data_IF_411271795923
#
_entry.id   IF_411271795923
#
_cell.length_a   1.000
_cell.length_b   1.000
_cell.length_c   1.000
_cell.angle_alpha   90.00
_cell.angle_beta   90.00
_cell.angle_gamma   90.00
#
_symmetry.space_group_name_H-M   'P 1'
#
loop_
_entity.id
_entity.type
_entity.pdbx_description
1 polymer ?
#
# COMPACT_ATOMS: atom_id res chain seq x y z
N UNK A 1 -6.71 -20.04 0.59
CA UNK A 1 -5.08 -20.79 0.45
C UNK A 1 -5.24 -20.10 1.86
N UNK A 2 -4.62 -21.03 2.95
CA UNK A 2 -4.04 -20.67 4.34
C UNK A 2 -2.69 -20.97 4.11
N UNK A 3 -1.36 -20.13 4.49
CA UNK A 3 -0.48 -21.16 5.25
C UNK A 3 -0.41 -20.78 6.57
N UNK A 4 -0.31 -22.34 6.97
CA UNK A 4 -0.11 -22.20 8.44
C UNK A 4 1.19 -21.10 8.79
N UNK A 5 1.12 -20.50 10.19
CA UNK A 5 2.28 -19.48 10.54
C UNK A 5 3.31 -19.94 11.13
N UNK A 6 3.31 -21.62 10.97
CA UNK A 6 4.10 -22.52 11.13
C UNK A 6 5.10 -22.93 9.86
N UNK A 7 4.69 -22.75 8.68
CA UNK A 7 5.31 -22.95 7.47
C UNK A 7 5.73 -21.57 6.67
N UNK A 8 5.76 -20.59 7.42
CA UNK A 8 6.00 -19.41 7.06
C UNK A 8 7.79 -18.71 6.88
N UNK A 9 7.92 -18.67 5.68
CA UNK A 9 8.98 -18.42 5.33
C UNK A 9 9.33 -16.95 5.02
N UNK A 10 10.98 -16.62 5.09
CA UNK A 10 11.33 -15.05 5.20
C UNK A 10 10.62 -14.48 3.69
N UNK A 11 10.82 -15.45 2.54
CA UNK A 11 10.18 -14.92 1.40
C UNK A 11 8.42 -14.58 1.00
N UNK A 12 7.69 -15.02 2.10
CA UNK A 12 6.30 -14.91 2.27
C UNK A 12 6.10 -13.77 2.73
N UNK A 13 7.55 -13.00 3.62
CA UNK A 13 7.20 -11.71 4.39
C UNK A 13 7.42 -10.54 3.09
N UNK A 14 6.89 -9.57 3.41
CA UNK A 14 7.17 -8.10 3.13
C UNK A 14 8.39 -7.56 3.73
N UNK A 15 8.97 -6.97 2.78
CA UNK A 15 10.26 -5.84 3.08
C UNK A 15 10.24 -4.38 2.89
N UNK A 16 10.34 -3.72 3.99
CA UNK A 16 10.23 -1.85 4.12
C UNK A 16 11.59 -1.12 4.47
N UNK A 17 11.74 -0.27 3.63
CA UNK A 17 12.91 0.84 4.30
C UNK A 17 12.68 1.46 5.51
N UNK A 18 11.34 1.64 5.71
CA UNK A 18 11.04 2.50 7.01
C UNK A 18 9.84 1.97 7.25
N UNK A 19 9.59 2.19 8.60
CA UNK A 19 7.95 2.22 9.29
C UNK A 19 8.32 2.73 10.64
N UNK A 20 6.98 4.22 10.32
CA UNK A 20 6.98 4.41 11.75
C UNK A 20 5.78 4.87 11.53
N UNK A 21 5.12 4.49 12.94
CA UNK A 21 4.20 4.15 13.92
C UNK A 21 3.43 5.27 14.98
N UNK A 22 2.66 5.99 14.65
CA UNK A 22 2.07 6.95 15.70
C UNK A 22 1.02 6.49 16.26
N UNK A 23 0.17 7.30 17.40
CA UNK A 23 -1.14 6.73 18.05
C UNK A 23 -2.04 6.52 16.87
N UNK A 24 -2.34 6.92 16.16
CA UNK A 24 -3.11 6.88 15.22
C UNK A 24 -3.11 6.21 13.52
N UNK A 25 -1.80 6.68 13.05
CA UNK A 25 -1.42 6.08 12.03
C UNK A 25 -0.14 5.35 12.00
N UNK A 26 0.16 4.60 10.25
CA UNK A 26 0.93 3.89 10.60
C UNK A 26 1.76 4.26 8.79
N UNK A 27 2.89 4.88 9.00
CA UNK A 27 3.48 5.08 7.49
C UNK A 27 4.52 3.55 7.31
N UNK A 28 4.26 3.07 6.13
CA UNK A 28 5.24 1.98 5.74
C UNK A 28 5.92 2.83 4.51
N UNK A 29 7.26 2.83 4.18
CA UNK A 29 7.91 3.42 3.43
C UNK A 29 8.72 2.64 2.90
N UNK A 30 7.95 2.04 1.60
CA UNK A 30 8.82 0.67 0.71
C UNK A 30 9.65 1.29 -0.03
N UNK A 31 10.91 0.77 0.18
CA UNK A 31 12.51 1.15 -0.96
C UNK A 31 12.86 0.33 -1.95
N UNK A 32 12.30 -0.82 -2.08
CA UNK A 32 12.46 -1.70 -2.73
C UNK A 32 10.89 -2.72 -3.00
N UNK A 33 9.96 -2.74 -4.08
CA UNK A 33 9.03 -3.24 -4.30
C UNK A 33 7.59 -3.19 -5.34
N UNK A 34 8.24 -3.71 -6.17
CA UNK A 34 7.10 -4.17 -7.86
C UNK A 34 6.20 -2.61 -7.48
N UNK A 35 6.56 -1.14 -7.97
CA UNK A 35 6.10 -0.23 -8.61
C UNK A 35 5.04 -1.09 -9.95
N UNK A 36 4.81 -2.32 -10.30
CA UNK A 36 4.29 -3.09 -11.21
C UNK A 36 2.95 -3.60 -10.80
N UNK A 37 3.74 -4.59 -9.72
CA UNK A 37 2.46 -5.19 -8.80
C UNK A 37 1.27 -3.67 -7.84
N UNK A 38 1.81 -2.46 -7.57
CA UNK A 38 1.23 -1.47 -6.94
C UNK A 38 0.32 -1.46 -8.41
N UNK A 39 0.80 -0.93 -9.85
CA UNK A 39 -0.05 -0.58 -10.96
C UNK A 39 -1.19 -1.30 -11.05
N UNK A 40 -0.78 -2.70 -11.18
CA UNK A 40 -1.51 -3.64 -11.36
C UNK A 40 -2.88 -4.03 -10.44
N UNK A 41 -2.78 -3.71 -9.23
CA UNK A 41 -3.51 -3.37 -8.27
C UNK A 41 -4.64 -2.09 -8.59
N UNK A 42 -4.31 -0.96 -8.68
CA UNK A 42 -4.21 0.23 -8.83
C UNK A 42 -5.41 -0.04 -10.21
N UNK A 43 -5.00 -0.63 -11.22
CA UNK A 43 -5.88 -1.30 -12.09
C UNK A 43 -7.32 -2.24 -12.25
N UNK A 44 -7.08 -2.95 -11.05
CA UNK A 44 -7.61 -4.11 -11.06
C UNK A 44 -8.70 -3.12 -10.05
N UNK A 45 -8.33 -2.07 -9.09
CA UNK A 45 -9.56 -1.29 -8.08
C UNK A 45 -10.06 -0.42 -9.06
N UNK A 46 -9.36 0.23 -10.57
CA UNK A 46 -10.39 1.22 -11.29
C UNK A 46 -11.82 0.37 -12.12
N UNK A 47 -11.19 -0.92 -12.37
CA UNK A 47 -12.06 -2.10 -12.93
C UNK A 47 -13.12 -2.09 -11.90
N UNK A 48 -12.59 -2.77 -10.86
CA UNK A 48 -13.72 -2.75 -9.70
C UNK A 48 -15.28 -1.78 -9.52
N UNK A 49 -14.13 -0.40 -9.43
CA UNK A 49 -14.73 0.83 -9.14
C UNK A 49 -16.22 0.90 -10.55
N UNK A 50 -15.67 0.45 -11.45
CA UNK A 50 -16.71 0.74 -12.70
C UNK A 50 -18.14 -0.09 -12.77
N UNK A 51 -17.53 -1.54 -12.56
CA UNK A 51 -18.40 -2.88 -12.08
C UNK A 51 -19.38 -2.13 -10.89
N UNK A 52 -18.81 -1.78 -10.40
CA UNK A 52 -19.87 -1.82 -8.84
C UNK A 52 -20.83 -0.92 -9.13
N UNK A 53 -22.46 -1.55 -8.44
CA UNK A 53 -23.45 -0.29 -8.59
C UNK A 53 -23.96 0.09 -7.34
N UNK A 54 -22.96 -0.32 -6.07
CA UNK A 54 -23.12 0.61 -5.12
C UNK A 54 -22.13 2.02 -4.67
N UNK A 55 -22.84 3.22 -4.48
CA UNK A 55 -22.30 3.95 -4.12
C UNK A 55 -20.90 3.96 -2.56
N UNK A 56 -21.55 2.89 -1.82
CA UNK A 56 -20.53 2.78 -0.81
C UNK A 56 -19.23 2.30 -1.42
N UNK A 57 -19.06 1.09 -1.88
CA UNK A 57 -18.22 0.65 -2.30
C UNK A 57 -17.64 1.00 -3.26
N UNK A 58 -17.92 1.89 -4.05
CA UNK A 58 -17.19 3.14 -5.42
C UNK A 58 -16.55 3.91 -4.17
N UNK A 59 -17.10 4.72 -2.90
CA UNK A 59 -16.31 5.54 -2.31
C UNK A 59 -15.24 4.69 -1.29
N UNK A 60 -15.30 3.77 -1.01
CA UNK A 60 -14.34 2.72 -0.36
C UNK A 60 -12.99 2.36 -1.12
N UNK A 61 -13.40 1.90 -2.30
CA UNK A 61 -12.56 1.39 -3.43
C UNK A 61 -11.78 2.73 -3.97
N UNK A 62 -12.54 3.58 -4.20
CA UNK A 62 -11.72 5.04 -4.37
C UNK A 62 -10.58 5.97 -3.08
N UNK A 63 -10.88 5.43 -1.80
CA UNK A 63 -10.30 6.07 -0.73
C UNK A 63 -9.30 4.82 -0.95
N UNK A 64 -8.93 3.88 -1.42
CA UNK A 64 -8.20 3.05 -1.15
C UNK A 64 -7.01 2.93 -2.50
N UNK A 65 -7.62 3.71 -3.80
CA UNK A 65 -7.26 3.91 -4.64
C UNK A 65 -6.03 5.36 -4.16
N UNK A 66 -6.97 5.88 -4.11
CA UNK A 66 -5.99 7.10 -3.16
C UNK A 66 -4.29 6.85 -2.87
N UNK A 67 -4.78 6.00 -1.40
CA UNK A 67 -4.06 5.31 -0.98
C UNK A 67 -3.10 4.89 -1.31
N UNK A 68 -2.97 4.13 -2.34
CA UNK A 68 -2.20 3.68 -3.13
C UNK A 68 -1.85 4.20 -4.28
N UNK A 69 -2.57 5.14 -4.99
CA UNK A 69 -1.63 5.86 -6.02
C UNK A 69 -0.52 7.42 -5.47
N UNK A 70 -1.42 7.61 -4.21
CA UNK A 70 -0.52 8.50 -3.56
C UNK A 70 0.87 8.67 -3.14
N UNK A 71 1.27 7.20 -2.83
CA UNK A 71 1.91 6.92 -2.13
C UNK A 71 2.84 7.51 -1.34
N UNK A 72 4.19 7.79 -0.60
CA UNK A 72 4.45 8.32 0.55
C UNK A 72 5.93 9.20 -0.40
N UNK A 73 5.78 10.31 -0.22
CA UNK A 73 7.09 11.37 -0.37
C UNK A 73 7.60 11.47 1.14
N UNK A 74 9.05 11.27 1.10
CA UNK A 74 9.99 11.49 1.79
C UNK A 74 10.63 12.70 1.44
N UNK A 75 10.55 13.92 2.20
CA UNK A 75 11.58 15.00 2.20
C UNK A 75 12.74 14.94 2.93
N UNK A 76 13.48 15.20 2.34
CA UNK A 76 14.92 15.14 3.16
C UNK A 76 15.69 16.64 2.87
N UNK A 77 15.91 17.23 4.47
CA UNK A 77 15.99 18.76 4.54
C UNK A 77 17.41 18.34 5.25
N UNK A 78 18.64 19.02 4.66
CA UNK A 78 19.28 18.90 4.75
C UNK A 78 20.35 20.31 5.75
N UNK A 79 21.01 19.98 7.21
CA UNK A 79 21.37 21.27 7.94
C UNK A 79 22.92 21.15 8.18
N UNK A 80 23.49 21.92 7.72
CA UNK A 80 24.75 22.33 7.87
C UNK A 80 24.63 23.12 8.98
N UNK A 81 24.89 22.46 10.41
CA UNK A 81 25.70 23.27 11.31
C UNK A 81 27.52 23.59 10.75
#
# INVERSE_FOLDING_TARGET
>A
LGIKMEDLTLEDLGTAKNVKVTKDNTTIVSGSSDSDRVKARVEQIKSQIETSTSDYDKEKLRERLAKLSGGVAVLKVGGAT
#
